data_IF_503857196993
#
_entry.id   IF_503857196993
#
_cell.length_a   1.000
_cell.length_b   1.000
_cell.length_c   1.000
_cell.angle_alpha   90.00
_cell.angle_beta   90.00
_cell.angle_gamma   90.00
#
_symmetry.space_group_name_H-M   'P 1'
#
loop_
_entity.id
_entity.type
_entity.pdbx_description
1 polymer ?
#
# COMPACT_ATOMS: atom_id res chain seq x y z
N UNK A 1 16.26 -16.05 -32.96
CA UNK A 1 15.76 -15.09 -32.92
C UNK A 1 16.18 -14.66 -31.09
N UNK A 2 15.94 -13.07 -30.84
CA UNK A 2 16.64 -12.94 -29.20
C UNK A 2 15.08 -12.72 -28.59
N UNK A 3 14.72 -13.03 -27.30
CA UNK A 3 13.99 -13.10 -26.34
C UNK A 3 12.79 -11.51 -26.42
N UNK A 4 12.10 -10.90 -26.52
CA UNK A 4 11.88 -9.57 -26.21
C UNK A 4 11.36 -9.27 -24.79
N UNK A 5 11.26 -10.20 -24.22
CA UNK A 5 11.13 -10.27 -22.20
C UNK A 5 12.17 -10.31 -21.83
N UNK A 6 13.21 -11.55 -21.97
CA UNK A 6 14.02 -11.67 -20.84
C UNK A 6 15.71 -11.57 -21.78
N UNK A 7 15.46 -11.04 -22.44
CA UNK A 7 16.97 -11.27 -23.48
C UNK A 7 17.57 -12.55 -24.38
N UNK A 8 17.36 -13.70 -23.48
CA UNK A 8 18.10 -14.70 -24.51
C UNK A 8 18.16 -15.06 -25.85
N UNK A 9 18.57 -15.88 -25.75
CA UNK A 9 18.45 -16.57 -27.56
C UNK A 9 17.23 -17.48 -27.99
N UNK A 10 16.35 -17.61 -28.47
CA UNK A 10 15.03 -18.29 -28.92
C UNK A 10 15.91 -19.25 -30.07
N UNK A 11 15.48 -20.07 -29.72
CA UNK A 11 15.90 -21.86 -31.45
C UNK A 11 14.68 -21.33 -32.18
N UNK A 12 14.96 -21.77 -33.50
CA UNK A 12 13.58 -21.42 -34.23
C UNK A 12 13.14 -22.55 -34.12
N UNK A 13 11.30 -22.46 -34.69
CA UNK A 13 10.38 -23.30 -34.19
C UNK A 13 9.85 -23.57 -32.77
N UNK A 14 10.08 -22.62 -31.93
CA UNK A 14 9.58 -22.91 -30.46
C UNK A 14 8.47 -21.88 -30.40
N UNK A 15 7.18 -22.17 -29.84
CA UNK A 15 6.58 -21.19 -29.61
C UNK A 15 5.90 -20.33 -28.43
N UNK A 16 6.74 -20.92 -27.22
CA UNK A 16 7.19 -20.07 -26.26
C UNK A 16 8.61 -19.71 -26.12
N UNK A 17 9.29 -19.23 -25.30
CA UNK A 17 10.64 -18.58 -24.68
C UNK A 17 10.96 -19.75 -23.68
N UNK A 18 11.47 -20.94 -23.74
CA UNK A 18 12.23 -22.12 -22.84
C UNK A 18 12.70 -21.42 -21.59
N UNK A 19 12.97 -19.82 -21.31
CA UNK A 19 13.72 -19.63 -20.25
C UNK A 19 12.35 -18.41 -19.21
N UNK A 20 11.29 -17.75 -20.04
CA UNK A 20 10.70 -17.06 -19.27
C UNK A 20 8.90 -17.48 -19.93
N UNK A 21 8.90 -18.16 -20.69
CA UNK A 21 7.27 -18.86 -20.84
C UNK A 21 6.35 -17.72 -21.69
N UNK A 22 7.21 -16.72 -22.32
CA UNK A 22 6.48 -15.78 -23.13
C UNK A 22 6.18 -16.55 -24.49
N UNK A 23 4.84 -16.42 -24.87
CA UNK A 23 4.86 -16.49 -25.97
C UNK A 23 5.47 -16.43 -27.93
N UNK A 24 5.97 -16.75 -28.59
CA UNK A 24 6.84 -15.93 -29.40
C UNK A 24 5.81 -16.18 -30.53
N UNK A 25 5.77 -15.27 -31.26
CA UNK A 25 4.79 -14.77 -32.33
C UNK A 25 5.63 -15.30 -33.83
N UNK A 26 5.37 -16.61 -34.09
CA UNK A 26 6.11 -16.77 -35.54
C UNK A 26 5.53 -16.41 -36.47
N UNK A 27 5.73 -15.19 -36.87
CA UNK A 27 4.65 -14.47 -38.16
C UNK A 27 6.12 -13.40 -38.74
N UNK A 28 7.30 -14.33 -39.47
CA UNK A 28 8.22 -13.38 -39.80
C UNK A 28 8.40 -13.78 -41.42
N UNK A 29 7.63 -13.12 -42.46
CA UNK A 29 8.46 -13.35 -44.22
C UNK A 29 7.49 -11.86 -44.72
N UNK A 30 8.15 -11.27 -44.97
CA UNK A 30 7.60 -10.41 -45.56
C UNK A 30 6.82 -8.52 -46.05
N UNK A 31 7.11 -7.51 -45.20
CA UNK A 31 7.09 -6.76 -45.86
C UNK A 31 8.09 -5.90 -46.03
N UNK A 32 8.68 -5.60 -47.39
CA UNK A 32 9.74 -4.89 -47.55
C UNK A 32 8.79 -3.71 -47.74
N UNK A 33 9.77 -2.11 -47.29
CA UNK A 33 9.15 -0.88 -47.67
C UNK A 33 7.93 -0.77 -49.17
N UNK A 34 7.04 -0.20 -48.91
CA UNK A 34 6.99 0.54 -49.62
C UNK A 34 6.11 1.88 -49.15
N UNK A 35 6.09 3.48 -49.16
CA UNK A 35 5.57 4.11 -49.17
C UNK A 35 4.60 4.34 -50.25
N UNK A 36 3.38 4.15 -49.70
CA UNK A 36 2.03 4.74 -50.67
C UNK A 36 1.84 6.03 -49.86
N UNK A 37 1.38 7.21 -50.34
CA UNK A 37 0.43 8.23 -49.75
C UNK A 37 -1.40 8.19 -49.67
N UNK A 38 -1.56 7.94 -48.89
CA UNK A 38 -2.69 8.55 -48.54
C UNK A 38 -3.24 8.99 -47.38
N UNK A 39 -2.88 9.91 -46.38
CA UNK A 39 -3.84 10.61 -45.14
C UNK A 39 -5.00 11.58 -45.80
N UNK A 40 -5.93 11.28 -45.71
CA UNK A 40 -6.67 12.45 -45.49
C UNK A 40 -6.57 13.20 -44.40
N UNK A 41 -6.58 13.97 -44.44
CA UNK A 41 -6.28 14.89 -43.14
C UNK A 41 -7.56 15.38 -42.40
N UNK A 42 -7.85 14.44 -41.29
CA UNK A 42 -8.96 14.77 -40.57
C UNK A 42 -8.68 16.29 -40.06
N UNK A 43 -9.18 17.23 -39.82
CA UNK A 43 -9.49 18.57 -39.43
C UNK A 43 -9.95 18.16 -37.73
N UNK A 44 -8.80 18.62 -36.71
CA UNK A 44 -9.65 18.33 -35.86
C UNK A 44 -10.37 19.88 -35.41
N UNK A 45 -11.72 19.38 -35.03
CA UNK A 45 -12.31 20.66 -34.78
C UNK A 45 -12.27 20.89 -32.98
N UNK A 46 -11.53 22.43 -32.95
CA UNK A 46 -11.29 22.87 -31.38
C UNK A 46 -12.56 23.07 -30.67
N UNK A 47 -12.66 22.24 -29.98
CA UNK A 47 -14.04 22.37 -29.27
C UNK A 47 -13.25 23.38 -28.07
N UNK A 48 -13.94 24.66 -27.64
CA UNK A 48 -13.74 26.02 -27.07
C UNK A 48 -13.98 25.68 -25.14
N UNK A 49 -14.98 24.50 -24.85
CA UNK A 49 -15.24 24.48 -23.97
C UNK A 49 -14.23 23.93 -22.54
N UNK A 50 -13.03 23.46 -23.19
CA UNK A 50 -12.03 23.14 -21.86
C UNK A 50 -11.58 23.69 -21.06
N UNK A 51 -12.00 25.43 -21.21
CA UNK A 51 -11.77 26.73 -20.08
C UNK A 51 -12.66 26.61 -19.32
N UNK A 52 -14.17 26.61 -19.61
CA UNK A 52 -15.42 26.19 -18.28
C UNK A 52 -14.99 25.00 -17.26
N UNK A 53 -14.81 23.79 -18.07
CA UNK A 53 -14.19 22.62 -17.12
C UNK A 53 -12.98 23.14 -16.21
N UNK A 54 -12.12 23.66 -16.30
CA UNK A 54 -11.30 24.23 -15.52
C UNK A 54 -11.63 24.97 -14.29
N UNK A 55 -12.76 25.78 -14.90
CA UNK A 55 -13.13 26.63 -14.09
C UNK A 55 -14.60 26.53 -13.04
N UNK A 56 -14.67 25.21 -13.24
CA UNK A 56 -15.75 24.50 -12.28
C UNK A 56 -14.53 23.63 -11.31
N UNK A 57 -13.96 22.73 -12.02
CA UNK A 57 -13.07 22.07 -10.72
C UNK A 57 -12.05 22.83 -9.99
N UNK A 58 -12.07 24.18 -10.35
CA UNK A 58 -11.46 25.63 -9.10
C UNK A 58 -12.35 25.95 -8.34
N UNK A 59 -13.30 26.28 -8.91
CA UNK A 59 -14.99 26.23 -7.70
C UNK A 59 -14.98 25.21 -6.85
N UNK A 60 -14.88 23.71 -7.12
CA UNK A 60 -15.25 22.94 -6.37
C UNK A 60 -14.27 22.37 -5.53
N UNK A 61 -12.74 23.30 -5.55
CA UNK A 61 -11.79 23.03 -4.82
C UNK A 61 -12.09 24.02 -3.54
N UNK A 62 -12.25 25.43 -4.45
CA UNK A 62 -12.20 26.38 -3.22
C UNK A 62 -13.22 26.22 -2.49
N UNK A 63 -14.57 25.67 -2.78
CA UNK A 63 -15.82 25.33 -1.73
C UNK A 63 -15.92 24.12 -1.05
N UNK A 64 -14.95 23.43 -1.43
CA UNK A 64 -14.26 22.26 -0.36
C UNK A 64 -13.61 22.11 0.67
N UNK A 65 -12.85 22.64 0.14
CA UNK A 65 -11.81 23.33 0.90
C UNK A 65 -11.83 24.19 2.13
N UNK A 66 -12.83 24.63 2.15
CA UNK A 66 -13.32 25.90 3.43
C UNK A 66 -14.38 25.27 4.32
N UNK A 67 -14.45 23.83 4.26
CA UNK A 67 -15.80 23.53 5.14
C UNK A 67 -14.78 22.33 6.61
N UNK A 68 -13.25 21.72 6.19
CA UNK A 68 -12.67 21.59 7.35
C UNK A 68 -11.90 22.04 8.55
N UNK A 69 -12.14 23.17 8.66
CA UNK A 69 -11.26 24.50 9.49
C UNK A 69 -12.64 24.50 11.23
N UNK A 70 -13.35 24.05 11.28
CA UNK A 70 -14.39 24.10 11.98
C UNK A 70 -14.67 22.67 12.95
N UNK A 71 -13.73 21.93 13.30
CA UNK A 71 -13.85 21.42 14.52
C UNK A 71 -12.75 20.76 15.31
N UNK A 72 -12.50 22.05 16.17
CA UNK A 72 -11.18 21.50 16.87
C UNK A 72 -11.23 22.64 18.14
N UNK A 73 -12.45 21.83 19.38
CA UNK A 73 -12.12 22.45 20.80
C UNK A 73 -12.90 21.31 21.33
N UNK A 74 -12.02 20.19 22.38
CA UNK A 74 -12.66 19.93 23.79
C UNK A 74 -11.40 19.11 24.04
N UNK A 75 -10.21 19.93 24.95
CA UNK A 75 -9.99 19.15 26.48
C UNK A 75 -9.24 18.29 26.44
N UNK A 76 -7.96 17.99 26.12
CA UNK A 76 -6.51 17.03 26.87
C UNK A 76 -6.32 17.19 28.25
N UNK A 77 -6.91 15.96 29.10
CA UNK A 77 -6.61 15.46 30.16
C UNK A 77 -5.51 14.92 30.33
N UNK A 78 -4.62 15.52 30.90
CA UNK A 78 -3.30 15.36 31.31
C UNK A 78 -3.12 14.62 32.60
N UNK A 79 -3.04 13.41 32.84
CA UNK A 79 -2.97 12.68 33.91
C UNK A 79 -1.52 12.34 34.29
N UNK A 80 -1.40 13.85 35.21
CA UNK A 80 -0.08 13.83 36.34
C UNK A 80 -0.41 13.42 37.20
N UNK A 81 0.37 12.06 37.69
CA UNK A 81 0.46 11.37 38.73
C UNK A 81 0.83 11.88 39.94
N UNK A 82 0.34 12.53 40.49
CA UNK A 82 0.95 13.56 42.03
C UNK A 82 0.75 12.09 42.74
N UNK A 83 2.21 11.73 43.94
CA UNK A 83 1.66 10.79 44.43
C UNK A 83 1.84 12.28 45.71
N UNK A 84 0.47 11.69 46.37
CA UNK A 84 0.14 12.59 47.79
C UNK A 84 0.40 11.54 48.87
N UNK A 85 1.44 11.44 49.85
CA UNK A 85 1.47 10.85 51.48
C UNK A 85 0.34 11.13 52.27
N UNK A 86 -0.16 10.72 53.28
CA UNK A 86 -0.23 10.22 54.37
C UNK A 86 -1.98 10.82 55.15
N UNK A 87 -2.28 9.86 55.81
CA UNK A 87 -2.26 9.47 57.49
C UNK A 87 -3.85 10.16 57.42
N UNK A 88 -4.94 9.28 58.40
CA UNK A 88 -4.92 8.45 59.35
C UNK A 88 -6.47 8.74 59.93
N UNK A 89 -7.30 6.96 60.08
CA UNK A 89 -7.80 7.36 61.30
C UNK A 89 -9.24 5.93 61.08
N UNK A 90 -8.84 5.19 61.59
CA UNK A 90 -9.44 3.53 62.26
C UNK A 90 -10.73 3.79 62.54
N UNK A 91 -11.71 2.51 62.26
CA UNK A 91 -12.21 1.40 62.78
C UNK A 91 -13.06 0.65 62.31
N UNK A 92 -12.46 -0.54 62.81
CA UNK A 92 -13.06 -1.54 62.93
C UNK A 92 -14.90 -2.29 62.52
N UNK A 93 -14.90 -3.77 62.53
CA UNK A 93 -14.19 -5.07 62.44
C UNK A 93 -14.71 -5.87 61.31
N UNK A 94 -14.31 -7.27 61.47
CA UNK A 94 -14.52 -9.00 60.89
C UNK A 94 -14.42 -9.45 59.95
N UNK A 95 -13.11 -9.82 59.90
CA UNK A 95 -12.68 -11.15 59.82
C UNK A 95 -13.85 -12.30 58.97
N UNK A 96 -12.51 -12.70 57.69
CA UNK A 96 -12.67 -13.84 57.52
C UNK A 96 -11.58 -14.25 56.65
N UNK A 97 -10.52 -15.50 56.50
CA UNK A 97 -9.35 -16.30 57.09
C UNK A 97 -8.71 -16.08 55.78
N UNK A 98 -7.64 -15.54 55.41
CA UNK A 98 -6.63 -16.47 54.21
C UNK A 98 -7.02 -17.10 53.20
N UNK A 99 -6.65 -17.01 51.68
CA UNK A 99 -5.33 -17.73 51.04
C UNK A 99 -4.79 -17.43 50.55
N UNK A 100 -3.40 -16.77 50.72
CA UNK A 100 -1.92 -16.87 50.46
C UNK A 100 -2.09 -17.11 48.75
N UNK A 101 -2.27 -16.56 47.76
CA UNK A 101 -1.07 -16.58 46.53
C UNK A 101 -0.44 -15.50 45.98
N UNK A 102 0.78 -15.45 46.36
CA UNK A 102 1.59 -14.54 45.58
C UNK A 102 2.00 -14.82 44.48
N UNK A 103 1.28 -14.00 43.56
CA UNK A 103 1.21 -14.03 41.90
C UNK A 103 2.71 -12.89 41.97
N UNK A 104 3.47 -13.77 41.20
CA UNK A 104 4.70 -13.46 40.67
C UNK A 104 4.62 -12.24 39.51
N UNK A 105 4.48 -10.83 39.45
CA UNK A 105 4.50 -9.98 38.96
C UNK A 105 5.94 -9.95 37.98
N UNK A 106 5.38 -10.83 36.97
CA UNK A 106 6.67 -10.70 35.93
C UNK A 106 6.45 -9.35 34.89
N UNK A 107 7.65 -9.04 35.49
CA UNK A 107 7.57 -7.82 34.62
C UNK A 107 8.32 -7.85 33.36
N UNK A 108 6.94 -7.68 32.38
CA UNK A 108 7.60 -7.98 30.71
C UNK A 108 8.75 -6.99 30.78
N UNK A 109 9.58 -7.67 30.47
CA UNK A 109 10.92 -7.17 29.42
C UNK A 109 10.06 -6.75 28.23
N UNK A 110 10.63 -5.35 27.73
CA UNK A 110 10.41 -4.62 26.38
C UNK A 110 10.77 -5.56 25.76
N UNK A 111 9.99 -6.00 24.55
CA UNK A 111 10.12 -7.29 23.58
C UNK A 111 10.96 -6.21 22.76
N UNK A 112 12.25 -6.48 22.45
CA UNK A 112 12.92 -5.65 21.32
C UNK A 112 12.35 -5.92 19.97
N UNK A 113 11.93 -5.29 19.25
CA UNK A 113 12.08 -5.58 18.15
C UNK A 113 13.01 -4.61 16.98
N UNK A 114 14.14 -5.75 16.63
CA UNK A 114 15.07 -5.33 16.12
C UNK A 114 14.76 -5.14 14.47
N UNK A 115 13.48 -5.60 14.07
CA UNK A 115 12.76 -5.17 12.89
C UNK A 115 12.87 -3.51 12.46
N UNK A 116 12.44 -3.00 13.75
CA UNK A 116 11.61 -1.38 13.32
C UNK A 116 13.30 -0.54 12.95
N UNK A 117 14.29 -1.51 13.83
CA UNK A 117 16.12 -0.41 14.15
C UNK A 117 15.85 -0.35 12.32
N UNK A 118 15.91 -2.01 12.03
CA UNK A 118 15.96 -2.04 10.61
C UNK A 118 15.35 -1.15 9.22
N UNK A 119 13.96 -1.37 9.61
CA UNK A 119 13.26 -0.39 8.56
C UNK A 119 13.61 0.96 8.98
N UNK A 120 14.36 2.03 9.98
CA UNK A 120 14.39 3.16 10.24
C UNK A 120 15.92 3.59 9.47
N UNK A 121 16.52 2.17 9.36
CA UNK A 121 18.12 2.49 8.46
C UNK A 121 17.62 2.33 7.10
N UNK A 122 16.88 1.80 6.65
CA UNK A 122 16.35 1.59 5.14
C UNK A 122 15.67 3.00 4.77
N UNK A 123 14.22 3.79 5.77
CA UNK A 123 14.11 4.80 5.50
C UNK A 123 15.14 5.93 5.61
N UNK A 124 15.86 6.42 6.35
CA UNK A 124 17.25 7.12 6.50
C UNK A 124 18.32 7.00 5.32
N UNK A 125 18.24 5.32 4.43
CA UNK A 125 19.09 5.45 3.33
C UNK A 125 19.38 5.57 2.28
N UNK A 126 19.41 6.96 1.72
CA UNK A 126 18.91 8.00 0.93
C UNK A 126 19.00 6.53 -0.73
N UNK A 127 20.51 6.12 -0.68
CA UNK A 127 20.62 5.33 -2.12
C UNK A 127 20.07 3.88 -1.85
N UNK A 128 19.13 3.27 -0.86
CA UNK A 128 18.30 2.38 -0.61
C UNK A 128 17.17 2.73 -1.67
N UNK A 129 17.02 4.07 -1.02
CA UNK A 129 15.05 4.65 -1.34
C UNK A 129 15.48 4.71 -2.66
N UNK A 130 16.76 5.01 -3.25
CA UNK A 130 16.73 5.66 -5.02
C UNK A 130 16.59 4.46 -5.75
N UNK A 131 17.26 3.29 -4.97
CA UNK A 131 17.31 1.72 -5.86
C UNK A 131 16.03 0.95 -5.96
N UNK A 132 15.37 1.21 -4.67
CA UNK A 132 14.19 0.15 -4.41
C UNK A 132 12.83 0.87 -4.56
N UNK A 133 12.68 2.45 -4.76
CA UNK A 133 11.47 3.25 -4.05
C UNK A 133 11.50 4.78 -5.28
N UNK A 134 12.39 4.92 -6.00
CA UNK A 134 12.72 5.51 -7.03
C UNK A 134 12.36 7.19 -6.33
N UNK A 135 13.05 7.39 -5.06
CA UNK A 135 13.24 8.26 -4.27
C UNK A 135 13.61 9.75 -4.57
N UNK A 136 14.68 9.69 -6.11
CA UNK A 136 14.93 10.79 -6.71
C UNK A 136 14.02 11.52 -7.35
N UNK A 137 13.16 10.95 -7.98
CA UNK A 137 12.18 11.53 -8.91
C UNK A 137 11.21 12.14 -8.08
N UNK A 138 10.15 11.30 -6.93
CA UNK A 138 9.67 11.74 -6.05
C UNK A 138 9.24 11.30 -4.58
N UNK A 139 10.16 11.92 -3.93
CA UNK A 139 10.61 12.29 -2.72
C UNK A 139 9.09 11.89 -1.99
N UNK A 140 8.53 13.16 -2.11
CA UNK A 140 7.43 13.56 -1.64
C UNK A 140 6.29 12.20 -1.25
N UNK A 141 6.41 11.59 -2.44
CA UNK A 141 5.12 10.62 -2.50
C UNK A 141 5.93 9.29 -1.77
N UNK A 142 6.80 8.54 -0.80
CA UNK A 142 7.12 7.80 -0.12
C UNK A 142 6.42 8.01 1.09
N UNK A 143 5.35 6.91 1.43
CA UNK A 143 5.15 6.76 2.58
C UNK A 143 4.64 5.28 3.49
N UNK A 144 4.99 4.93 4.11
CA UNK A 144 5.08 4.29 5.29
C UNK A 144 4.17 3.47 6.06
N UNK A 145 3.63 2.50 6.47
CA UNK A 145 3.24 1.65 7.90
C UNK A 145 3.53 0.42 8.43
N UNK A 146 3.68 0.55 9.35
CA UNK A 146 4.16 -0.94 10.29
C UNK A 146 3.34 -1.77 10.88
N UNK A 147 2.78 -2.94 10.24
CA UNK A 147 1.88 -3.92 10.80
C UNK A 147 2.33 -5.45 10.46
N UNK A 148 2.33 -5.82 11.29
CA UNK A 148 2.30 -7.82 12.02
C UNK A 148 1.13 -8.06 10.64
N UNK A 149 1.76 -8.44 9.22
CA UNK A 149 0.79 -8.66 8.49
C UNK A 149 0.32 -9.55 8.51
N UNK A 150 1.36 -10.88 8.88
CA UNK A 150 1.25 -12.82 8.56
C UNK A 150 0.43 -12.76 10.08
N UNK A 151 0.38 -12.33 11.39
CA UNK A 151 0.54 -12.63 12.86
C UNK A 151 1.37 -13.57 13.55
N UNK A 152 2.80 -13.16 13.05
CA UNK A 152 3.79 -13.99 13.42
C UNK A 152 4.58 -13.29 14.60
N UNK A 153 4.21 -12.01 14.70
CA UNK A 153 4.53 -11.41 15.83
C UNK A 153 6.18 -10.31 15.46
N UNK A 154 6.35 -10.93 14.19
CA UNK A 154 7.46 -9.78 13.48
C UNK A 154 6.55 -8.48 12.41
N UNK A 155 6.83 -7.07 12.92
CA UNK A 155 5.85 -6.45 11.99
C UNK A 155 6.90 -6.40 10.42
N UNK A 156 5.59 -6.36 9.32
CA UNK A 156 6.54 -5.84 8.26
C UNK A 156 6.30 -4.46 7.92
N UNK A 157 7.16 -3.79 7.24
CA UNK A 157 6.66 -2.61 6.56
C UNK A 157 6.19 -2.41 5.12
N UNK A 158 5.38 -1.61 4.64
CA UNK A 158 4.53 -1.52 3.63
C UNK A 158 4.96 0.09 3.41
N UNK A 159 5.67 0.03 2.56
CA UNK A 159 6.25 1.17 1.68
C UNK A 159 5.54 1.02 0.08
N UNK A 160 5.18 2.98 0.32
CA UNK A 160 3.98 3.16 -0.85
C UNK A 160 5.00 3.86 -1.48
N UNK A 161 4.93 3.97 -2.69
CA UNK A 161 5.90 4.67 -3.55
C UNK A 161 5.71 4.91 -5.16
N UNK A 162 5.71 6.46 -5.55
CA UNK A 162 5.72 6.49 -7.09
C UNK A 162 6.90 6.01 -8.45
N UNK A 163 6.25 5.14 -9.30
CA UNK A 163 7.56 4.45 -10.12
C UNK A 163 7.51 5.30 -11.48
N UNK A 164 8.42 5.07 -12.15
CA UNK A 164 8.44 6.06 -13.68
C UNK A 164 7.13 6.37 -14.00
N UNK A 165 6.50 5.57 -14.29
CA UNK A 165 5.19 6.34 -14.64
C UNK A 165 3.83 6.89 -14.14
N UNK A 166 4.65 7.74 -13.44
CA UNK A 166 3.21 8.34 -12.92
C UNK A 166 2.57 7.74 -12.03
N UNK A 167 1.44 8.36 -11.92
CA UNK A 167 0.03 7.68 -11.80
C UNK A 167 -0.03 6.02 -12.43
N UNK A 168 0.28 5.58 -12.90
CA UNK A 168 0.57 4.18 -13.38
C UNK A 168 1.62 3.23 -12.69
N UNK A 169 2.29 4.00 -12.15
CA UNK A 169 3.53 3.39 -11.82
C UNK A 169 3.58 3.36 -10.07
N UNK A 170 3.00 3.54 -9.76
CA UNK A 170 2.50 3.36 -8.22
C UNK A 170 2.35 2.17 -7.56
N UNK A 171 3.34 1.88 -6.32
CA UNK A 171 4.13 0.51 -5.88
C UNK A 171 3.45 0.30 -4.67
N UNK A 172 3.03 -0.35 -4.04
CA UNK A 172 3.13 -0.62 -2.71
C UNK A 172 4.03 -1.90 -2.38
N UNK A 173 5.22 -1.69 -1.85
CA UNK A 173 6.40 -2.72 -1.56
C UNK A 173 5.95 -3.48 -0.16
N UNK A 174 6.07 -4.18 -0.01
CA UNK A 174 6.12 -5.14 1.61
C UNK A 174 7.75 -5.54 1.15
N UNK A 175 8.31 -4.99 2.90
CA UNK A 175 9.45 -5.27 3.32
C UNK A 175 9.49 -6.28 4.86
N UNK A 176 9.41 -7.48 4.65
CA UNK A 176 9.44 -8.60 5.57
C UNK A 176 10.55 -8.28 6.00
N UNK A 177 11.22 -8.54 7.44
CA UNK A 177 12.34 -8.96 8.42
C UNK A 177 12.71 -10.18 9.03
N UNK A 178 12.99 -11.26 8.66
CA UNK A 178 13.94 -12.59 8.70
C UNK A 178 15.06 -12.41 9.90
N UNK A 179 14.46 -12.51 11.26
CA UNK A 179 15.75 -12.16 12.35
C UNK A 179 16.62 -13.29 13.02
N UNK A 180 15.88 -14.65 12.22
CA UNK A 180 17.64 -15.30 12.41
C UNK A 180 18.01 -15.49 11.68
N UNK A 181 18.20 -14.93 9.95
CA UNK A 181 19.18 -14.58 8.91
C UNK A 181 19.41 -13.26 8.82
N UNK A 182 18.86 -12.60 9.63
CA UNK A 182 18.95 -11.10 9.47
C UNK A 182 18.81 -10.46 8.03
N UNK A 183 18.12 -10.60 7.59
CA UNK A 183 17.94 -10.77 6.25
C UNK A 183 16.57 -9.82 5.59
N UNK A 184 16.33 -8.68 5.08
CA UNK A 184 15.29 -8.00 4.44
C UNK A 184 14.73 -9.42 2.83
N UNK A 185 13.40 -9.08 2.76
CA UNK A 185 12.69 -8.73 1.86
C UNK A 185 12.05 -8.19 1.13
N UNK A 186 12.07 -7.86 0.15
CA UNK A 186 11.07 -6.88 -0.93
C UNK A 186 10.16 -7.90 -1.40
N UNK A 187 8.72 -7.41 -1.56
CA UNK A 187 8.21 -8.09 -2.81
C UNK A 187 6.71 -6.62 -3.10
N UNK A 188 6.93 -6.51 -4.24
CA UNK A 188 6.07 -5.35 -4.83
C UNK A 188 4.26 -5.93 -5.12
N UNK A 189 3.77 -5.28 -4.27
CA UNK A 189 2.25 -5.01 -5.05
C UNK A 189 2.19 -3.94 -6.11
N UNK A 190 1.72 -4.22 -7.35
CA UNK A 190 1.62 -3.45 -8.49
C UNK A 190 0.43 -2.62 -8.11
N UNK A 191 0.04 -1.76 -7.98
CA UNK A 191 -1.43 -1.06 -7.71
C UNK A 191 -1.26 -0.23 -8.79
N UNK A 192 -1.08 0.22 -9.69
CA UNK A 192 -1.32 0.97 -10.74
C UNK A 192 -1.24 2.27 -10.88
N UNK A 193 -2.36 2.74 -11.20
CA UNK A 193 -3.34 4.25 -11.20
C UNK A 193 -4.38 4.04 -9.93
N UNK A 194 -3.88 3.26 -8.52
CA UNK A 194 -4.63 3.26 -7.14
C UNK A 194 -3.19 3.34 -5.97
N UNK A 195 -3.88 2.79 -5.11
CA UNK A 195 -3.12 2.78 -3.90
C UNK A 195 -3.56 1.39 -2.63
N UNK A 196 -2.92 2.10 -1.82
CA UNK A 196 -3.18 1.15 -0.54
C UNK A 196 -4.31 1.84 0.06
N UNK A 197 -5.34 0.93 0.37
CA UNK A 197 -6.58 1.50 0.97
C UNK A 197 -7.26 1.25 2.15
N UNK A 198 -6.36 0.14 2.89
CA UNK A 198 -6.64 -0.19 4.28
C UNK A 198 -5.95 -1.76 4.84
N UNK A 199 -6.55 -2.29 5.88
CA UNK A 199 -6.05 -3.76 6.09
C UNK A 199 -7.22 -4.35 6.97
N UNK A 200 -7.89 -5.77 6.18
CA UNK A 200 -8.53 -6.27 7.17
C UNK A 200 -7.98 -7.70 8.22
N UNK A 201 -8.35 -6.90 9.09
CA UNK A 201 -7.44 -7.65 10.45
C UNK A 201 -8.00 -8.99 10.74
N UNK A 202 -9.30 -9.49 9.88
CA UNK A 202 -10.36 -10.59 10.20
C UNK A 202 -9.66 -11.94 9.55
N UNK A 203 -9.13 -11.02 8.39
CA UNK A 203 -8.50 -12.40 7.23
C UNK A 203 -6.94 -11.64 6.56
N UNK A 204 -6.46 -11.36 7.38
CA UNK A 204 -5.29 -11.18 7.46
C UNK A 204 -4.74 -10.26 6.18
N UNK A 205 -5.67 -9.56 5.62
CA UNK A 205 -5.42 -8.79 3.72
C UNK A 205 -4.68 -7.80 3.61
N UNK A 206 -4.19 -7.32 2.80
CA UNK A 206 -3.71 -5.92 3.00
C UNK A 206 -5.35 -5.56 1.38
N UNK A 207 -5.59 -4.49 1.38
CA UNK A 207 -6.67 -4.24 0.24
C UNK A 207 -5.68 -2.84 0.00
N UNK A 208 -5.94 -3.00 -1.73
CA UNK A 208 -5.34 -1.91 -2.90
C UNK A 208 -6.56 -1.44 -3.45
N UNK A 209 -6.79 -0.36 -4.07
CA UNK A 209 -7.93 0.31 -4.94
C UNK A 209 -7.10 0.46 -6.43
N UNK A 210 -7.69 0.55 -7.38
CA UNK A 210 -7.30 1.11 -8.38
C UNK A 210 -8.60 1.49 -9.25
N UNK A 211 -7.87 2.72 -9.79
CA UNK A 211 -9.15 3.61 -10.78
C UNK A 211 -8.49 3.99 -11.81
N UNK A 212 -9.03 3.62 -12.83
CA UNK A 212 -8.77 4.53 -14.11
C UNK A 212 -10.22 4.27 -15.66
N UNK A 213 -10.15 5.93 -15.76
CA UNK A 213 -11.15 5.76 -17.30
C UNK A 213 -12.29 5.24 -16.83
N UNK A 214 -12.92 5.23 -15.59
CA UNK A 214 -14.40 5.23 -15.14
C UNK A 214 -14.25 3.46 -14.54
N UNK A 215 -13.38 2.82 -14.33
CA UNK A 215 -13.56 1.82 -14.04
C UNK A 215 -13.00 1.53 -12.55
N UNK A 216 -12.98 1.14 -11.54
CA UNK A 216 -12.85 0.83 -10.40
C UNK A 216 -12.54 -0.75 -9.89
N UNK A 217 -11.53 -0.66 -9.21
CA UNK A 217 -11.23 -2.08 -8.57
C UNK A 217 -11.16 -2.08 -7.20
N UNK A 218 -11.26 -2.88 -6.21
CA UNK A 218 -10.05 -3.36 -5.16
C UNK A 218 -10.20 -4.55 -5.13
N UNK A 219 -8.40 -4.73 -4.79
CA UNK A 219 -8.16 -6.01 -4.87
C UNK A 219 -7.56 -6.27 -2.86
N UNK A 220 -8.00 -7.50 -2.58
CA UNK A 220 -7.37 -7.97 -1.54
C UNK A 220 -6.09 -9.05 -1.37
N UNK A 221 -4.81 -8.88 -0.87
CA UNK A 221 -3.80 -9.72 -1.11
C UNK A 221 -3.63 -10.26 0.33
N UNK A 222 -3.14 -11.90 0.31
CA UNK A 222 -2.83 -12.29 1.29
C UNK A 222 -1.25 -12.18 1.21
N UNK A 223 -0.24 -12.78 2.29
CA UNK A 223 0.59 -13.82 2.19
C UNK A 223 0.50 -15.38 1.98
N UNK A 224 1.29 -15.84 1.22
CA UNK A 224 1.29 -17.24 1.40
C UNK A 224 2.62 -18.34 1.30
N UNK A 225 3.64 -18.04 2.27
CA UNK A 225 4.62 -18.23 1.66
C UNK A 225 5.86 -16.91 1.68
N UNK A 226 6.51 -17.16 0.24
CA UNK A 226 7.23 -16.42 -0.18
C UNK A 226 6.41 -15.41 -1.21
N UNK A 227 4.95 -15.50 -1.72
CA UNK A 227 3.60 -14.89 -2.46
C UNK A 227 2.86 -14.21 -2.23
N UNK A 228 2.70 -12.98 -2.88
CA UNK A 228 1.39 -12.51 -1.92
C UNK A 228 0.10 -12.42 -3.64
N UNK A 229 -0.70 -13.35 -2.87
CA UNK A 229 -1.78 -14.41 -3.62
C UNK A 229 -3.15 -13.54 -3.48
N UNK A 230 -4.11 -13.16 -4.52
CA UNK A 230 -5.05 -12.56 -4.45
C UNK A 230 -6.41 -13.23 -3.47
N UNK A 231 -6.62 -12.72 -2.42
CA UNK A 231 -7.83 -13.44 -1.70
C UNK A 231 -9.12 -12.80 -2.06
N UNK A 232 -9.21 -11.74 -2.86
CA UNK A 232 -10.66 -11.33 -3.61
C UNK A 232 -10.20 -10.13 -4.46
N UNK A 233 -11.34 -10.11 -5.18
CA UNK A 233 -11.29 -8.61 -5.71
C UNK A 233 -12.78 -8.12 -6.10
N UNK A 234 -13.22 -6.91 -6.36
CA UNK A 234 -14.12 -6.40 -7.11
C UNK A 234 -14.06 -5.38 -7.52
N UNK A 235 -14.81 -5.41 -9.00
CA UNK A 235 -14.63 -4.54 -10.39
C UNK A 235 -15.99 -3.97 -10.59
N UNK A 236 -15.71 -2.70 -10.88
CA UNK A 236 -16.98 -2.07 -12.12
C UNK A 236 -16.71 -1.22 -13.04
N UNK A 237 -17.20 -0.83 -13.65
CA UNK A 237 -17.52 0.21 -14.95
C UNK A 237 -17.96 1.48 -14.94
N UNK A 238 -18.98 1.74 -13.55
CA UNK A 238 -19.99 2.61 -14.09
C UNK A 238 -19.37 3.99 -14.20
N UNK A 239 -17.98 4.46 -14.15
CA UNK A 239 -17.38 5.61 -14.82
C UNK A 239 -17.53 5.28 -16.06
N UNK A 240 -17.63 4.81 -16.54
CA UNK A 240 -17.90 4.50 -18.17
C UNK A 240 -18.81 4.32 -18.96
N UNK A 241 -19.83 4.18 -17.98
CA UNK A 241 -21.38 4.27 -18.32
C UNK A 241 -21.99 5.07 -17.86
N UNK A 242 -21.59 6.07 -16.90
CA UNK A 242 -22.46 6.91 -15.99
C UNK A 242 -23.20 8.17 -17.06
N UNK A 243 -22.87 8.37 -18.02
CA UNK A 243 -23.67 9.45 -18.75
C UNK A 243 -24.89 8.42 -20.27
N UNK A 244 -24.43 7.50 -20.66
CA UNK A 244 -24.69 6.55 -21.38
C UNK A 244 -26.12 6.01 -20.93
N UNK A 245 -26.28 4.83 -20.31
CA UNK A 245 -26.92 3.39 -20.13
C UNK A 245 -26.23 2.95 -18.95
N UNK A 246 -26.85 2.98 -17.46
CA UNK A 246 -26.70 2.65 -16.66
C UNK A 246 -26.78 0.84 -16.98
N UNK A 247 -27.54 0.28 -17.29
CA UNK A 247 -28.23 -0.91 -17.66
C UNK A 247 -26.68 -2.20 -18.20
N UNK A 248 -25.77 -1.04 -18.92
CA UNK A 248 -24.50 -1.50 -19.20
C UNK A 248 -23.42 -1.94 -18.13
N UNK A 249 -23.44 -1.23 -17.05
CA UNK A 249 -22.68 -1.66 -16.10
C UNK A 249 -22.48 -2.90 -15.61
N UNK A 250 -21.35 -2.95 -15.65
CA UNK A 250 -21.00 -4.69 -14.94
C UNK A 250 -20.31 -4.43 -13.49
N UNK A 251 -20.95 -5.04 -12.56
CA UNK A 251 -20.53 -5.35 -11.29
C UNK A 251 -19.99 -6.52 -11.19
N UNK A 252 -18.20 -6.74 -10.89
CA UNK A 252 -18.15 -8.59 -10.71
C UNK A 252 -17.57 -8.42 -9.03
N UNK A 253 -17.65 -9.50 -8.95
CA UNK A 253 -16.82 -10.14 -7.26
C UNK A 253 -16.16 -11.31 -7.68
N UNK A 254 -14.79 -11.39 -7.52
CA UNK A 254 -14.10 -12.38 -7.34
C UNK A 254 -14.53 -13.05 -8.88
N UNK A 255 -14.48 -12.05 -9.81
CA UNK A 255 -14.49 -12.20 -11.41
C UNK A 255 -15.52 -13.00 -11.33
N UNK A 256 -17.06 -12.63 -10.61
CA UNK A 256 -18.09 -12.93 -11.27
C UNK A 256 -19.37 -11.60 -11.49
N UNK A 257 -19.97 -11.59 -11.95
CA UNK A 257 -21.02 -10.97 -12.54
C UNK A 257 -22.04 -11.07 -11.05
N UNK A 258 -22.60 -9.59 -10.57
CA UNK A 258 -23.67 -9.47 -9.36
C UNK A 258 -24.42 -8.23 -9.64
N UNK A 259 -25.48 -8.52 -8.80
CA UNK A 259 -26.20 -7.19 -8.91
C UNK A 259 -25.61 -6.15 -8.43
N UNK A 260 -26.01 -4.76 -8.98
CA UNK A 260 -25.83 -3.49 -8.19
C UNK A 260 -25.87 -3.44 -6.58
N UNK A 261 -26.67 -3.90 -6.17
CA UNK A 261 -27.19 -3.96 -4.83
C UNK A 261 -25.98 -5.17 -3.56
N UNK A 262 -26.19 -6.63 -4.19
CA UNK A 262 -25.37 -7.43 -3.89
C UNK A 262 -23.86 -6.94 -4.04
N UNK A 263 -23.40 -6.06 -5.18
CA UNK A 263 -21.87 -5.23 -5.27
C UNK A 263 -21.86 -4.08 -3.95
N UNK A 264 -22.30 -3.37 -3.98
CA UNK A 264 -22.60 -2.31 -3.11
C UNK A 264 -22.26 -2.92 -1.27
N UNK A 265 -23.35 -4.35 -1.12
CA UNK A 265 -23.11 -4.32 -0.06
C UNK A 265 -21.48 -5.12 0.08
N UNK A 266 -21.59 -6.06 -0.45
CA UNK A 266 -20.15 -6.26 -0.44
C UNK A 266 -18.62 -5.17 -0.19
N UNK A 267 -18.60 -4.29 -1.30
CA UNK A 267 -17.95 -3.34 -0.74
C UNK A 267 -17.83 -2.28 0.32
N UNK A 268 -19.47 -2.23 0.83
CA UNK A 268 -19.56 -1.28 1.92
C UNK A 268 -19.02 -1.98 3.10
N UNK A 269 -19.19 -3.51 3.31
CA UNK A 269 -19.00 -4.48 3.81
C UNK A 269 -17.31 -4.30 4.01
N UNK A 270 -16.44 -4.67 2.88
CA UNK A 270 -15.07 -4.66 3.00
C UNK A 270 -15.10 -2.89 3.33
N UNK A 271 -15.05 -2.01 3.27
CA UNK A 271 -14.85 -0.64 3.61
C UNK A 271 -15.03 -0.54 4.78
N UNK A 272 -16.23 -0.78 5.66
CA UNK A 272 -16.77 -0.50 6.90
C UNK A 272 -15.70 -1.25 7.72
N UNK A 273 -14.86 -2.21 7.48
CA UNK A 273 -13.95 -3.76 7.94
C UNK A 273 -12.53 -3.18 7.99
N UNK A 274 -12.07 -1.98 7.21
CA UNK A 274 -10.67 -2.08 7.06
C UNK A 274 -10.43 -1.14 8.08
N UNK A 275 -8.69 -1.10 8.46
CA UNK A 275 -8.23 -0.78 9.53
C UNK A 275 -6.87 -0.02 8.89
N UNK A 276 -5.79 0.36 9.98
CA UNK A 276 -4.97 0.84 9.27
C UNK A 276 -4.88 1.42 8.24
N UNK A 277 -5.67 2.84 7.87
CA UNK A 277 -6.08 3.13 6.38
C UNK A 277 -4.98 4.25 6.23
N UNK A 278 -4.31 5.05 6.91
CA UNK A 278 -3.04 5.65 6.71
C UNK A 278 -2.51 5.08 6.45
N UNK A 279 -0.64 6.40 5.57
CA UNK A 279 0.11 5.91 5.71
C UNK A 279 0.68 7.22 6.38
N UNK A 280 2.24 6.68 6.72
CA UNK A 280 3.28 8.10 7.31
C UNK A 280 4.00 8.24 6.37
N UNK A 281 3.97 9.83 6.06
CA UNK A 281 5.30 10.65 5.13
C UNK A 281 6.41 10.00 5.78
N UNK A 282 7.07 10.11 4.77
CA UNK A 282 8.65 9.90 5.47
C UNK A 282 9.63 11.22 5.55
N UNK A 283 9.47 11.14 7.29
CA UNK A 283 10.14 12.04 7.91
C UNK A 283 10.88 11.60 9.24
N UNK A 284 11.65 12.33 9.84
CA UNK A 284 12.10 12.15 11.09
C UNK A 284 11.44 11.97 12.35
N UNK A 285 10.54 12.46 12.46
CA UNK A 285 9.32 12.64 13.52
C UNK A 285 8.24 11.39 13.45
N UNK A 286 8.20 10.89 12.11
CA UNK A 286 7.44 9.72 12.03
C UNK A 286 7.76 8.34 12.23
N UNK A 287 9.53 8.41 11.84
CA UNK A 287 10.23 7.70 11.66
C UNK A 287 10.36 7.10 13.71
N UNK A 288 10.87 8.56 14.41
CA UNK A 288 10.78 8.51 15.71
C UNK A 288 9.48 8.05 16.23
N UNK A 289 8.71 8.22 16.10
CA UNK A 289 7.18 7.85 16.41
C UNK A 289 6.54 6.29 16.43
N UNK A 290 6.76 6.40 15.00
CA UNK A 290 6.14 4.85 13.94
C UNK A 290 6.98 3.42 14.68
N UNK A 291 8.41 3.97 14.93
CA UNK A 291 9.28 2.54 14.65
C UNK A 291 10.13 2.57 16.34
N UNK A 292 9.85 3.80 17.00
CA UNK A 292 10.55 3.93 18.31
C UNK A 292 11.97 4.23 17.82
N UNK A 293 12.97 4.97 17.26
CA UNK A 293 14.05 4.93 16.53
C UNK A 293 14.48 6.31 16.60
N UNK A 294 15.41 6.92 17.42
CA UNK A 294 15.91 8.25 17.10
C UNK A 294 16.25 8.30 15.82
N UNK A 295 16.13 9.17 15.01
CA UNK A 295 16.45 9.51 13.79
C UNK A 295 18.34 10.09 13.51
N UNK A 296 18.49 10.13 14.65
CA UNK A 296 19.81 11.08 15.03
C UNK A 296 20.96 10.45 15.37
N UNK A 297 20.42 8.90 15.95
CA UNK A 297 21.50 7.90 15.71
C UNK A 297 21.52 6.92 15.36
N UNK A 298 20.97 6.89 13.68
CA UNK A 298 21.41 6.02 12.52
C UNK A 298 22.65 6.68 12.16
N UNK A 299 24.00 5.64 11.96
CA UNK A 299 24.74 5.86 11.60
C UNK A 299 24.27 5.87 10.14
N UNK A 300 25.06 6.76 9.27
CA UNK A 300 24.97 6.63 7.49
C UNK A 300 25.91 5.52 6.99
N UNK A 301 25.91 4.26 7.96
CA UNK A 301 26.26 3.30 7.08
C UNK A 301 25.58 2.78 5.94
N UNK A 302 26.32 2.37 4.96
CA UNK A 302 26.12 1.55 3.43
C UNK A 302 25.80 0.54 3.90
N UNK A 303 26.16 -0.07 5.30
CA UNK A 303 25.50 -1.21 5.39
C UNK A 303 23.87 -1.22 5.71
N UNK A 304 23.22 -2.11 4.88
CA UNK A 304 21.55 -2.63 4.50
C UNK A 304 21.94 -4.21 4.67
N UNK A 305 21.43 -5.07 5.25
CA UNK A 305 21.50 -6.26 5.98
C UNK A 305 20.85 -6.71 4.24
N UNK A 306 21.33 -7.25 3.26
CA UNK A 306 21.47 -7.96 1.85
C UNK A 306 19.80 -8.29 1.59
N UNK A 307 19.26 -7.97 0.46
CA UNK A 307 18.06 -8.25 0.37
C UNK A 307 18.42 -9.62 -0.48
N UNK A 308 17.80 -10.64 0.04
CA UNK A 308 17.95 -11.88 -1.07
C UNK A 308 17.12 -11.56 -2.26
N UNK A 309 17.97 -11.34 -3.39
CA UNK A 309 17.66 -11.33 -4.84
C UNK A 309 16.89 -13.30 -5.18
N UNK A 310 15.09 -12.47 -5.21
CA UNK A 310 14.23 -13.33 -5.60
C UNK A 310 15.26 -13.55 -7.25
N UNK A 311 15.09 -14.76 -7.53
CA UNK A 311 15.55 -14.85 -8.89
C UNK A 311 14.48 -15.66 -9.40
#
# INVERSE_FOLDING_TARGET
MYCTQCGKEIKEGVSYCENCGIKIDNNDANSSINQDKNIEVYKSKKNKNVLAIVIVAVLIIALGGGGFAYVKHSKIVTSTNVVENNKNETLQDNTSEEITSKSTESKKTPVYHGEKEVYAKLLKNRNWLIKNAEYDKSPDYIRFLILDVNKDGISEMLLYHEGNAGLAGITLSVISYDSDSNKIRKRDINTSHGGYRGYLDSDNTIVTSFSHMGHSMLIGWKIQGDEYVKSFNSDDDLGRHAEEDLSQVQYLINDKSVSKEKYNDYISSVNNNLTYTEMYELNDYNIRNVLGVEPSNIENEDYIPYAASTQ
#
